data_IF_477752131082
#
_entry.id   IF_477752131082
#
_cell.length_a   1.000
_cell.length_b   1.000
_cell.length_c   1.000
_cell.angle_alpha   90.00
_cell.angle_beta   90.00
_cell.angle_gamma   90.00
#
_symmetry.space_group_name_H-M   'P 1'
#
loop_
_entity.id
_entity.type
_entity.pdbx_description
1 polymer ?
#
# COMPACT_ATOMS: atom_id res chain seq x y z
N UNK A 1 18.31 -2.46 43.08
CA UNK A 1 19.05 -4.14 43.52
C UNK A 1 18.93 -4.59 41.88
N UNK A 2 19.70 -4.93 41.26
CA UNK A 2 20.16 -5.26 39.84
C UNK A 2 20.76 -6.90 40.21
N UNK A 3 19.68 -7.65 40.32
CA UNK A 3 20.07 -9.21 40.45
C UNK A 3 21.20 -9.68 39.03
N UNK A 4 21.97 -11.04 40.10
CA UNK A 4 22.74 -11.69 38.88
C UNK A 4 22.12 -12.14 37.65
N UNK A 5 21.42 -12.35 37.18
CA UNK A 5 20.45 -12.91 36.06
C UNK A 5 20.93 -11.67 34.85
N UNK A 6 20.53 -10.72 35.15
CA UNK A 6 21.03 -9.49 33.77
C UNK A 6 22.37 -9.47 33.31
N UNK A 7 23.72 -9.68 34.36
CA UNK A 7 24.21 -9.88 33.58
C UNK A 7 24.76 -11.56 33.30
N UNK A 8 24.55 -12.62 33.19
CA UNK A 8 25.00 -13.86 33.05
C UNK A 8 24.16 -13.77 31.44
N UNK A 9 22.89 -13.08 31.12
CA UNK A 9 22.50 -13.45 29.80
C UNK A 9 22.71 -12.52 28.71
N UNK A 10 23.83 -11.51 28.97
CA UNK A 10 25.03 -10.69 28.40
C UNK A 10 26.16 -11.22 28.05
N UNK A 11 26.68 -11.95 29.28
CA UNK A 11 27.85 -12.69 29.19
C UNK A 11 27.84 -14.16 28.06
N UNK A 12 26.65 -15.01 28.31
CA UNK A 12 26.16 -15.41 27.77
C UNK A 12 26.55 -15.14 25.91
N UNK A 13 25.80 -14.20 25.74
CA UNK A 13 26.03 -14.01 24.00
C UNK A 13 27.22 -13.25 23.56
N UNK A 14 28.14 -12.71 24.65
CA UNK A 14 29.20 -12.38 24.54
C UNK A 14 30.49 -13.45 23.92
N UNK A 15 30.10 -14.76 24.67
CA UNK A 15 31.10 -15.27 24.90
C UNK A 15 30.70 -16.53 23.47
N UNK A 16 29.82 -16.31 22.96
CA UNK A 16 28.97 -17.20 22.05
C UNK A 16 29.09 -17.02 20.54
N UNK A 17 29.81 -15.54 20.59
CA UNK A 17 30.24 -15.17 18.74
C UNK A 17 31.95 -15.38 18.55
N UNK A 18 32.30 -16.33 19.48
CA UNK A 18 33.83 -16.74 19.12
C UNK A 18 33.79 -18.11 18.47
N UNK A 19 32.95 -18.76 19.01
CA UNK A 19 32.84 -20.42 19.08
C UNK A 19 31.86 -20.86 17.63
N UNK A 20 31.16 -19.85 16.95
CA UNK A 20 30.53 -20.06 16.11
C UNK A 20 29.16 -21.57 15.82
N UNK A 21 28.65 -21.92 17.04
CA UNK A 21 28.12 -22.81 17.56
C UNK A 21 27.16 -22.23 18.39
N UNK A 22 25.73 -21.94 17.86
CA UNK A 22 24.60 -22.05 18.42
C UNK A 22 24.28 -22.72 19.83
N UNK A 23 24.42 -22.56 21.00
CA UNK A 23 23.57 -23.48 22.35
C UNK A 23 22.51 -24.36 21.31
N UNK A 24 23.02 -25.62 21.62
CA UNK A 24 21.40 -26.30 21.00
C UNK A 24 19.91 -26.67 22.57
N UNK A 25 19.34 -25.49 21.66
CA UNK A 25 17.84 -25.10 22.70
C UNK A 25 17.39 -26.06 23.02
N UNK A 26 17.15 -27.09 24.79
CA UNK A 26 16.91 -28.35 24.68
C UNK A 26 14.91 -28.03 24.99
N UNK A 27 15.04 -28.19 23.99
CA UNK A 27 12.98 -28.32 24.16
C UNK A 27 12.62 -29.11 25.26
N UNK A 28 12.14 -28.37 26.35
CA UNK A 28 11.54 -28.82 27.44
C UNK A 28 9.73 -29.42 26.90
N UNK A 29 9.13 -30.44 27.65
CA UNK A 29 7.69 -30.31 27.99
C UNK A 29 6.71 -29.22 27.94
N UNK A 30 7.35 -28.26 28.60
CA UNK A 30 6.53 -26.80 28.14
C UNK A 30 6.33 -26.31 26.79
N UNK A 31 7.43 -26.70 26.05
CA UNK A 31 7.68 -26.33 24.77
C UNK A 31 6.53 -27.15 23.79
N UNK A 32 6.38 -28.49 24.25
CA UNK A 32 5.25 -29.29 23.32
C UNK A 32 4.68 -28.76 23.52
N UNK A 33 3.54 -28.30 24.77
CA UNK A 33 2.01 -27.82 25.15
C UNK A 33 2.19 -26.49 24.75
N UNK A 34 2.82 -25.28 24.75
CA UNK A 34 2.68 -24.26 23.99
C UNK A 34 2.20 -23.93 23.20
N UNK A 35 1.56 -23.10 22.34
CA UNK A 35 1.43 -22.50 21.26
C UNK A 35 2.79 -21.83 20.47
N UNK A 36 3.41 -21.16 21.02
CA UNK A 36 4.41 -20.53 21.47
C UNK A 36 5.61 -20.70 21.88
N UNK A 37 6.75 -20.83 21.36
CA UNK A 37 7.52 -21.12 22.34
C UNK A 37 9.00 -20.34 21.90
N UNK A 38 9.58 -19.40 22.85
CA UNK A 38 10.66 -18.45 22.43
C UNK A 38 12.06 -19.21 22.42
N UNK A 39 12.89 -19.44 21.39
CA UNK A 39 14.11 -19.37 21.23
C UNK A 39 14.99 -18.57 22.25
N UNK A 40 14.80 -16.96 22.39
CA UNK A 40 15.43 -16.69 23.15
C UNK A 40 15.49 -16.55 24.68
N UNK A 41 16.54 -16.35 25.06
CA UNK A 41 16.71 -16.38 26.67
C UNK A 41 16.11 -14.82 27.12
N UNK A 42 14.49 -14.57 26.59
CA UNK A 42 14.35 -12.89 26.93
C UNK A 42 12.73 -13.28 27.05
N UNK A 43 12.05 -12.82 27.76
CA UNK A 43 10.42 -11.79 28.25
C UNK A 43 10.46 -11.19 27.05
N UNK A 44 11.20 -10.70 26.38
CA UNK A 44 10.98 -9.25 25.23
C UNK A 44 10.15 -10.10 23.97
N UNK A 45 9.99 -11.29 23.94
CA UNK A 45 9.24 -11.94 22.69
C UNK A 45 8.11 -11.88 23.75
N UNK A 46 7.77 -11.77 24.56
CA UNK A 46 6.13 -11.80 25.44
C UNK A 46 5.26 -10.72 24.38
N UNK A 47 6.31 -9.41 24.75
CA UNK A 47 5.98 -8.44 24.22
C UNK A 47 6.15 -7.97 22.95
N UNK A 48 6.60 -8.99 22.15
CA UNK A 48 6.34 -9.00 20.32
C UNK A 48 5.22 -10.11 20.35
N UNK A 49 5.03 -10.81 20.69
CA UNK A 49 3.75 -11.17 20.23
C UNK A 49 2.59 -11.01 20.64
N UNK A 50 2.27 -10.09 21.64
CA UNK A 50 1.34 -8.94 22.08
C UNK A 50 1.65 -7.78 21.02
N UNK A 51 2.28 -6.83 20.41
CA UNK A 51 2.58 -5.93 19.35
C UNK A 51 2.00 -6.76 18.14
N UNK A 52 2.74 -8.19 17.66
CA UNK A 52 2.13 -8.99 16.71
C UNK A 52 0.79 -8.95 16.83
N UNK A 53 -0.06 -9.61 17.38
CA UNK A 53 -0.80 -9.74 17.65
C UNK A 53 -1.94 -8.95 17.66
N UNK A 54 -1.79 -7.51 18.53
CA UNK A 54 -2.49 -6.05 18.02
C UNK A 54 -2.27 -5.58 16.97
N UNK A 55 -0.93 -5.91 16.26
CA UNK A 55 -1.53 -5.15 14.74
C UNK A 55 -2.30 -6.39 13.55
N UNK A 56 -1.62 -7.81 14.12
CA UNK A 56 -2.47 -8.73 13.50
C UNK A 56 -3.84 -8.57 12.97
N UNK A 57 -4.55 -8.13 14.79
CA UNK A 57 -6.51 -7.61 14.96
C UNK A 57 -6.38 -6.35 14.35
N UNK A 58 -6.08 -5.70 14.21
CA UNK A 58 -6.64 -4.40 13.28
C UNK A 58 -6.38 -4.63 11.61
N UNK A 59 -5.42 -5.53 11.32
CA UNK A 59 -5.20 -5.84 9.68
C UNK A 59 -6.21 -6.84 9.77
N UNK A 60 -6.83 -7.99 10.51
CA UNK A 60 -7.88 -8.43 10.17
C UNK A 60 -9.10 -7.65 9.92
N UNK A 61 -9.07 -7.01 10.94
CA UNK A 61 -10.61 -6.32 10.99
C UNK A 61 -11.00 -5.06 9.61
N UNK A 62 -9.46 -4.65 9.39
CA UNK A 62 -9.29 -3.69 8.07
C UNK A 62 -9.59 -4.70 6.95
N UNK A 63 -8.96 -5.74 6.76
CA UNK A 63 -9.22 -6.65 5.45
C UNK A 63 -10.88 -7.13 5.08
N UNK A 64 -11.57 -7.66 6.71
CA UNK A 64 -12.24 -7.81 6.22
C UNK A 64 -13.55 -6.26 6.16
N UNK A 65 -13.21 -4.97 6.24
CA UNK A 65 -14.18 -3.80 5.57
C UNK A 65 -13.82 -3.46 4.21
N UNK A 66 -12.60 -3.66 4.18
CA UNK A 66 -11.79 -3.55 2.49
C UNK A 66 -12.45 -4.61 1.78
N UNK A 67 -12.61 -6.14 1.81
CA UNK A 67 -13.10 -7.23 1.47
C UNK A 67 -14.76 -6.64 1.21
N UNK A 68 -15.99 -6.28 1.87
CA UNK A 68 -17.04 -6.01 2.06
C UNK A 68 -17.39 -4.95 1.31
N UNK A 69 -16.39 -3.84 1.17
CA UNK A 69 -16.88 -2.95 0.33
C UNK A 69 -16.31 -3.26 -1.50
N UNK A 70 -15.57 -3.66 -1.40
CA UNK A 70 -14.76 -4.33 -2.88
C UNK A 70 -15.68 -4.95 -3.38
N UNK A 71 -16.27 -6.03 -2.73
CA UNK A 71 -17.29 -6.97 -2.93
C UNK A 71 -18.83 -6.11 -3.35
N UNK A 72 -19.08 -5.08 -2.59
CA UNK A 72 -20.62 -4.24 -2.88
C UNK A 72 -19.84 -3.78 -4.28
N UNK A 73 -19.27 -2.90 -4.40
CA UNK A 73 -18.96 -2.05 -5.44
C UNK A 73 -18.94 -2.95 -6.43
N UNK A 74 -17.91 -4.14 -6.41
CA UNK A 74 -17.85 -5.10 -7.48
C UNK A 74 -19.91 -5.35 -8.22
N UNK A 75 -20.43 -5.94 -7.10
CA UNK A 75 -21.57 -6.56 -7.64
C UNK A 75 -22.31 -5.45 -7.92
N UNK A 76 -22.44 -4.17 -7.60
CA UNK A 76 -23.24 -3.16 -7.90
C UNK A 76 -22.63 -2.99 -9.76
N UNK A 77 -21.58 -2.35 -9.69
CA UNK A 77 -21.00 -2.08 -11.24
C UNK A 77 -21.35 -3.09 -12.07
N UNK A 78 -21.33 -4.97 -11.87
CA UNK A 78 -21.56 -5.58 -12.43
C UNK A 78 -23.19 -5.93 -12.55
N UNK A 79 -24.01 -5.85 -11.68
CA UNK A 79 -25.39 -5.34 -12.25
C UNK A 79 -25.75 -4.53 -13.10
N UNK A 80 -25.12 -3.42 -12.40
CA UNK A 80 -25.50 -2.15 -13.74
C UNK A 80 -25.39 -2.76 -15.10
N UNK A 81 -23.83 -2.85 -15.33
CA UNK A 81 -23.28 -3.21 -16.91
C UNK A 81 -24.17 -4.47 -17.34
N UNK A 82 -25.14 -5.55 -16.26
CA UNK A 82 -25.49 -6.71 -16.90
C UNK A 82 -26.75 -5.90 -17.43
N UNK A 83 -27.58 -5.34 -16.77
CA UNK A 83 -28.79 -4.35 -16.98
C UNK A 83 -29.09 -3.92 -18.26
N UNK A 84 -27.98 -2.89 -18.50
CA UNK A 84 -28.00 -2.35 -20.11
C UNK A 84 -26.92 -3.02 -20.92
N UNK A 85 -26.78 -4.60 -20.83
CA UNK A 85 -26.69 -5.25 -21.77
C UNK A 85 -25.26 -5.04 -22.04
N UNK A 86 -24.08 -4.81 -20.95
CA UNK A 86 -22.75 -3.96 -21.48
C UNK A 86 -21.94 -5.04 -20.48
N UNK A 87 -20.60 -5.97 -21.32
CA UNK A 87 -19.86 -6.81 -20.52
C UNK A 87 -18.33 -5.71 -20.00
N UNK A 88 -17.61 -6.15 -19.35
CA UNK A 88 -16.52 -5.97 -19.17
C UNK A 88 -15.69 -6.61 -19.91
N UNK A 89 -14.02 -5.94 -20.60
CA UNK A 89 -13.17 -6.37 -21.36
C UNK A 89 -12.12 -7.13 -20.48
N UNK A 90 -11.97 -8.14 -21.21
CA UNK A 90 -10.83 -9.71 -20.56
C UNK A 90 -9.74 -8.47 -20.17
N UNK A 91 -9.09 -7.76 -21.12
CA UNK A 91 -7.66 -7.12 -21.06
C UNK A 91 -8.21 -5.68 -19.27
N UNK A 92 -9.65 -5.22 -19.03
CA UNK A 92 -9.92 -4.33 -18.43
C UNK A 92 -10.03 -5.54 -17.28
N UNK A 93 -10.88 -6.83 -17.15
CA UNK A 93 -10.38 -7.64 -15.74
C UNK A 93 -8.84 -7.90 -15.58
N UNK A 94 -8.22 -8.05 -16.71
CA UNK A 94 -6.64 -8.45 -15.85
C UNK A 94 -6.01 -7.20 -15.36
N UNK A 95 -6.05 -6.13 -16.15
CA UNK A 95 -5.66 -5.12 -15.75
C UNK A 95 -6.30 -4.75 -14.27
N UNK A 96 -7.38 -4.29 -13.96
CA UNK A 96 -8.02 -4.00 -12.38
C UNK A 96 -7.83 -5.61 -11.61
N UNK A 97 -7.53 -6.31 -12.04
CA UNK A 97 -6.91 -7.74 -11.08
C UNK A 97 -5.77 -7.36 -10.84
N UNK A 98 -4.70 -6.96 -11.51
CA UNK A 98 -3.03 -6.61 -11.53
C UNK A 98 -3.10 -5.58 -10.13
N UNK A 99 -3.74 -4.53 -10.53
CA UNK A 99 -3.28 -2.97 -9.39
C UNK A 99 -4.35 -3.68 -8.14
N UNK A 100 -5.35 -4.06 -8.38
CA UNK A 100 -5.66 -4.65 -7.01
C UNK A 100 -5.10 -5.71 -6.31
N UNK A 101 -4.57 -6.65 -7.11
CA UNK A 101 -2.81 -7.69 -6.25
C UNK A 101 -2.21 -6.82 -5.73
N UNK A 102 -1.46 -5.94 -6.47
CA UNK A 102 -0.20 -5.25 -6.43
C UNK A 102 -0.45 -4.20 -5.26
N UNK A 103 -1.53 -3.96 -5.03
CA UNK A 103 -2.32 -2.74 -3.84
C UNK A 103 -2.47 -3.41 -2.76
N UNK A 104 -2.98 -5.05 -3.02
CA UNK A 104 -3.28 -5.66 -1.48
C UNK A 104 -2.06 -6.71 -1.24
N UNK A 105 -1.02 -6.83 -2.04
CA UNK A 105 0.50 -7.09 -1.26
C UNK A 105 1.17 -6.26 -0.73
N UNK A 106 0.80 -4.75 -1.28
CA UNK A 106 1.60 -3.64 -0.64
C UNK A 106 0.59 -3.42 1.17
N UNK A 107 -0.97 -3.74 1.25
CA UNK A 107 -1.38 -3.72 2.59
C UNK A 107 -0.61 -5.02 3.36
N UNK A 108 -0.54 -6.37 2.64
CA UNK A 108 -0.12 -7.32 3.50
C UNK A 108 1.31 -7.71 3.87
N UNK A 109 1.73 -6.14 3.79
CA UNK A 109 3.51 -5.72 4.06
C UNK A 109 3.89 -4.96 5.70
N UNK A 110 1.98 -4.83 5.95
CA UNK A 110 1.92 -4.11 7.24
C UNK A 110 2.95 -4.64 8.57
N UNK A 111 3.74 -3.53 8.94
CA UNK A 111 4.10 -3.79 10.26
C UNK A 111 3.80 -3.52 11.57
N UNK A 112 3.99 -3.63 12.66
CA UNK A 112 3.42 -3.91 13.97
C UNK A 112 4.83 -2.81 14.48
N UNK A 113 4.21 -1.38 15.33
CA UNK A 113 4.73 -0.32 16.06
C UNK A 113 5.82 -0.92 17.04
N UNK A 114 6.98 -0.37 16.83
CA UNK A 114 8.03 -0.44 18.11
C UNK A 114 6.77 -0.69 19.50
N UNK A 115 6.60 0.67 19.68
CA UNK A 115 5.88 1.05 21.10
C UNK A 115 4.42 0.71 20.85
N UNK A 116 4.37 0.30 22.48
CA UNK A 116 3.29 -0.36 22.98
C UNK A 116 2.11 0.75 23.39
N UNK A 117 1.00 1.16 22.57
CA UNK A 117 -0.04 2.33 22.98
C UNK A 117 -0.95 1.42 23.83
N UNK A 118 -1.31 2.47 25.10
CA UNK A 118 -2.39 2.43 25.84
C UNK A 118 -3.33 1.87 25.79
N UNK A 119 -4.06 2.79 24.27
CA UNK A 119 -5.55 2.54 24.11
C UNK A 119 -5.49 0.74 23.25
N UNK A 120 -6.82 0.38 23.58
CA UNK A 120 -6.49 -0.91 22.93
C UNK A 120 -7.47 -0.65 21.44
N UNK A 121 -7.38 -1.74 20.39
CA UNK A 121 -7.67 -1.71 19.43
C UNK A 121 -8.46 -2.24 19.44
N UNK A 122 -10.34 -2.04 18.15
CA UNK A 122 -11.23 -2.47 17.72
C UNK A 122 -11.33 -3.41 17.61
N UNK A 123 -12.09 -4.61 18.36
CA UNK A 123 -12.28 -6.30 18.23
C UNK A 123 -13.16 -7.00 17.23
N UNK A 124 -14.22 -5.91 16.58
CA UNK A 124 -15.31 -6.18 15.72
C UNK A 124 -15.51 -5.23 14.49
N UNK A 125 -15.74 -6.16 13.67
CA UNK A 125 -16.69 -5.63 12.52
C UNK A 125 -17.85 -5.09 12.73
N UNK A 126 -18.31 -5.31 13.88
CA UNK A 126 -19.66 -4.03 14.22
C UNK A 126 -19.79 -3.42 15.54
N UNK A 127 -18.59 -3.03 15.66
CA UNK A 127 -18.07 -1.92 16.36
C UNK A 127 -18.85 -0.90 15.79
N UNK A 128 -19.58 0.10 16.02
CA UNK A 128 -20.61 1.25 15.70
C UNK A 128 -19.33 1.94 14.61
N UNK A 129 -18.09 2.44 14.76
CA UNK A 129 -17.20 3.58 14.51
C UNK A 129 -17.04 2.37 13.13
N UNK A 130 -16.86 1.15 12.58
CA UNK A 130 -16.55 -0.07 11.64
C UNK A 130 -17.88 0.23 10.96
N UNK A 131 -18.70 -0.53 11.61
CA UNK A 131 -20.05 -0.49 10.63
C UNK A 131 -20.90 0.64 9.81
N UNK A 132 -20.91 1.62 10.82
CA UNK A 132 -21.16 2.66 9.92
C UNK A 132 -20.70 3.60 9.03
N UNK A 133 -18.97 3.42 9.39
CA UNK A 133 -17.92 3.32 8.32
C UNK A 133 -18.29 3.31 6.95
N UNK A 134 -18.51 1.46 7.53
CA UNK A 134 -18.67 0.55 5.66
C UNK A 134 -20.13 1.11 5.10
N UNK A 135 -21.33 1.06 5.44
CA UNK A 135 -22.18 2.17 5.46
C UNK A 135 -22.47 2.79 4.48
N UNK A 136 -21.82 3.95 5.16
CA UNK A 136 -21.43 5.57 4.85
C UNK A 136 -20.32 5.12 3.44
N UNK A 137 -19.01 4.31 3.38
CA UNK A 137 -18.35 4.73 2.45
C UNK A 137 -19.11 3.70 1.21
N UNK A 138 -19.68 2.62 1.52
CA UNK A 138 -21.07 2.30 0.20
C UNK A 138 -21.68 2.93 -0.26
N UNK A 139 -22.27 3.69 0.93
CA UNK A 139 -23.38 5.04 -0.12
C UNK A 139 -22.79 6.03 -0.72
N UNK A 140 -21.81 6.37 -0.16
CA UNK A 140 -20.91 7.60 -1.20
C UNK A 140 -20.12 6.65 -2.53
N UNK A 141 -20.00 5.84 -2.53
CA UNK A 141 -19.39 4.62 -3.95
C UNK A 141 -20.19 4.40 -4.16
N UNK A 142 -21.28 4.02 -4.38
CA UNK A 142 -22.63 3.68 -4.81
C UNK A 142 -23.56 4.68 -5.79
N UNK A 143 -23.11 5.97 -4.54
CA UNK A 143 -24.02 7.51 -4.97
C UNK A 143 -22.82 7.92 -6.18
N UNK A 144 -21.73 7.83 -5.89
CA UNK A 144 -21.17 8.24 -7.09
C UNK A 144 -20.88 7.31 -8.27
N UNK A 145 -21.15 5.95 -8.07
CA UNK A 145 -21.26 5.06 -9.55
C UNK A 145 -22.75 5.57 -10.25
N UNK A 146 -23.83 5.23 -9.50
CA UNK A 146 -25.14 5.96 -9.93
C UNK A 146 -25.07 7.41 -10.65
N UNK A 147 -24.52 8.00 -10.31
CA UNK A 147 -23.99 9.22 -10.91
C UNK A 147 -23.76 9.58 -12.21
N UNK A 148 -22.40 8.75 -12.24
CA UNK A 148 -20.96 8.54 -13.23
C UNK A 148 -22.22 7.44 -14.37
N UNK A 149 -22.76 7.01 -13.76
CA UNK A 149 -23.74 5.85 -15.17
C UNK A 149 -24.82 6.70 -15.45
N UNK A 150 -25.48 7.48 -14.96
CA UNK A 150 -26.37 7.76 -15.63
C UNK A 150 -25.77 9.49 -16.34
N UNK A 151 -24.83 9.75 -16.09
CA UNK A 151 -23.99 10.46 -16.39
C UNK A 151 -23.04 10.34 -17.61
N UNK A 152 -22.93 9.06 -18.03
CA UNK A 152 -22.36 8.34 -19.08
C UNK A 152 -23.46 8.29 -20.12
N UNK A 153 -24.42 7.58 -19.91
CA UNK A 153 -25.76 7.09 -20.08
C UNK A 153 -26.60 8.30 -21.02
N UNK A 154 -26.54 9.30 -20.35
CA UNK A 154 -26.97 10.94 -21.43
C UNK A 154 -25.83 11.21 -22.01
N UNK A 155 -24.69 11.13 -22.43
CA UNK A 155 -23.69 11.47 -23.14
C UNK A 155 -23.23 10.30 -24.17
N UNK A 156 -23.83 9.31 -24.37
CA UNK A 156 -23.96 8.02 -24.99
C UNK A 156 -24.92 8.36 -26.63
N UNK A 157 -24.15 7.59 -27.56
CA UNK A 157 -24.83 7.78 -28.88
C UNK A 157 -26.09 7.53 -28.81
N UNK A 158 -27.05 7.94 -30.09
CA UNK A 158 -28.30 6.97 -30.13
C UNK A 158 -28.48 5.54 -30.97
N UNK A 159 -26.89 5.14 -31.52
CA UNK A 159 -26.82 3.64 -31.45
C UNK A 159 -26.26 2.90 -30.23
N UNK A 160 -25.57 3.40 -29.28
CA UNK A 160 -25.56 2.77 -28.08
C UNK A 160 -26.70 2.88 -26.97
N UNK A 161 -27.16 3.55 -26.92
CA UNK A 161 -28.88 3.43 -26.14
C UNK A 161 -29.87 2.68 -27.16
N UNK A 162 -29.85 2.82 -28.60
CA UNK A 162 -30.93 1.96 -29.31
C UNK A 162 -30.18 0.38 -28.76
N UNK A 163 -28.86 -0.03 -28.96
CA UNK A 163 -28.13 -1.03 -28.36
C UNK A 163 -29.06 -1.58 -26.64
N UNK A 164 -28.85 -0.48 -26.44
CA UNK A 164 -29.00 -0.84 -24.82
C UNK A 164 -30.88 -1.27 -24.48
N UNK A 165 -31.64 -0.22 -25.25
CA UNK A 165 -32.85 -0.01 -25.07
C UNK A 165 -33.70 -1.41 -26.15
N UNK A 166 -32.46 -2.15 -26.91
CA UNK A 166 -33.19 -3.50 -27.98
C UNK A 166 -33.69 -4.52 -27.03
N UNK A 167 -35.18 -5.18 -26.97
CA UNK A 167 -35.61 -6.13 -26.27
C UNK A 167 -34.79 -7.42 -26.92
N UNK A 168 -34.11 -7.39 -28.23
CA UNK A 168 -33.91 -8.52 -29.05
C UNK A 168 -32.06 -9.39 -28.40
N UNK A 169 -31.65 -8.08 -27.12
CA UNK A 169 -30.65 -8.76 -26.77
C UNK A 169 -31.03 -8.65 -25.62
N UNK A 170 -32.20 -8.52 -24.68
CA UNK A 170 -32.28 -9.43 -23.65
C UNK A 170 -32.30 -10.74 -24.24
N UNK A 171 -31.06 -11.79 -23.29
CA UNK A 171 -30.73 -12.98 -23.50
C UNK A 171 -31.97 -13.92 -24.33
N UNK A 172 -32.22 -13.92 -25.16
CA UNK A 172 -33.67 -15.45 -25.52
C UNK A 172 -33.55 -16.16 -24.47
N UNK A 173 -34.95 -17.32 -24.12
CA UNK A 173 -34.79 -18.43 -23.41
C UNK A 173 -33.37 -18.97 -23.94
N UNK A 174 -32.58 -19.10 -23.41
CA UNK A 174 -31.59 -19.82 -23.88
C UNK A 174 -31.92 -20.81 -25.21
N UNK A 175 -31.36 -20.66 -25.83
CA UNK A 175 -30.43 -21.87 -26.90
C UNK A 175 -29.92 -22.97 -26.36
N UNK A 176 -30.35 -24.01 -25.85
CA UNK A 176 -29.59 -25.08 -25.04
C UNK A 176 -28.24 -25.19 -26.05
N UNK A 177 -27.35 -24.64 -26.14
CA UNK A 177 -26.00 -24.93 -27.26
C UNK A 177 -25.48 -26.12 -27.01
N UNK A 178 -25.33 -27.14 -27.48
CA UNK A 178 -24.49 -28.73 -27.01
C UNK A 178 -23.55 -28.60 -27.40
N UNK A 179 -22.68 -28.06 -27.10
CA UNK A 179 -20.97 -27.99 -27.32
C UNK A 179 -20.31 -27.33 -25.75
N UNK A 180 -21.48 -27.31 -24.76
CA UNK A 180 -21.43 -26.41 -23.53
C UNK A 180 -20.86 -25.36 -23.14
N UNK A 181 -20.58 -24.10 -23.90
CA UNK A 181 -21.18 -22.77 -24.04
C UNK A 181 -22.14 -22.09 -23.65
N UNK A 182 -22.68 -22.51 -22.82
CA UNK A 182 -23.83 -21.43 -22.31
C UNK A 182 -24.37 -20.36 -22.92
N UNK A 183 -25.48 -20.02 -22.74
CA UNK A 183 -26.43 -18.46 -23.23
C UNK A 183 -26.10 -17.40 -22.84
N UNK A 184 -24.83 -17.00 -22.49
CA UNK A 184 -24.52 -16.12 -21.61
C UNK A 184 -23.43 -15.14 -22.61
N UNK A 185 -23.63 -15.68 -23.71
CA UNK A 185 -22.38 -14.54 -24.58
C UNK A 185 -22.70 -13.74 -25.75
N UNK A 186 -23.12 -12.42 -25.35
CA UNK A 186 -22.96 -11.42 -26.04
C UNK A 186 -21.42 -11.35 -26.35
N UNK A 187 -20.86 -10.83 -27.52
CA UNK A 187 -19.34 -10.75 -27.92
C UNK A 187 -19.01 -9.27 -26.96
N UNK A 188 -18.22 -9.16 -26.33
CA UNK A 188 -17.35 -8.04 -25.77
C UNK A 188 -17.62 -6.60 -26.81
N UNK A 189 -18.56 -5.52 -26.38
CA UNK A 189 -18.13 -4.26 -27.40
C UNK A 189 -17.66 -3.15 -26.57
N UNK A 190 -16.97 -2.49 -26.74
CA UNK A 190 -16.45 -1.43 -26.38
C UNK A 190 -17.42 -0.30 -26.20
N UNK A 191 -17.80 0.57 -24.87
CA UNK A 191 -18.57 1.63 -25.00
C UNK A 191 -17.94 2.48 -24.33
N UNK A 192 -18.69 3.82 -23.92
CA UNK A 192 -18.83 4.75 -22.78
C UNK A 192 -18.99 4.42 -20.85
N UNK A 193 -20.10 3.75 -21.38
CA UNK A 193 -20.29 3.25 -20.22
C UNK A 193 -19.96 2.43 -19.99
N UNK A 194 -18.93 1.27 -20.17
CA UNK A 194 -18.03 0.18 -20.04
C UNK A 194 -16.78 0.82 -19.31
N UNK A 195 -16.65 2.08 -20.52
CA UNK A 195 -15.33 2.71 -19.93
C UNK A 195 -15.00 3.61 -18.88
N UNK A 196 -16.15 4.16 -18.48
CA UNK A 196 -16.34 5.02 -17.38
C UNK A 196 -16.80 3.88 -16.03
N UNK A 197 -17.57 2.96 -16.01
CA UNK A 197 -17.81 1.81 -15.34
C UNK A 197 -16.29 1.65 -14.90
N UNK A 198 -15.24 0.94 -15.45
CA UNK A 198 -13.95 0.30 -15.78
C UNK A 198 -13.03 1.16 -14.30
N UNK A 199 -13.11 2.25 -14.80
CA UNK A 199 -12.43 3.74 -14.47
C UNK A 199 -13.06 3.93 -12.97
N UNK A 200 -14.37 4.45 -12.90
CA UNK A 200 -14.59 4.79 -11.68
C UNK A 200 -14.66 3.27 -10.52
N UNK A 201 -14.56 1.48 -11.13
CA UNK A 201 -14.90 0.66 -10.50
C UNK A 201 -13.14 0.37 -9.66
N UNK A 202 -12.32 0.86 -10.36
CA UNK A 202 -11.16 0.50 -10.46
C UNK A 202 -10.34 1.26 -9.03
N UNK A 203 -10.64 3.15 -9.63
CA UNK A 203 -10.29 3.62 -8.58
C UNK A 203 -11.07 3.81 -7.51
N UNK A 204 -11.97 3.16 -7.38
CA UNK A 204 -12.50 3.45 -5.80
C UNK A 204 -12.08 2.03 -5.00
N UNK A 205 -12.20 1.25 -5.74
CA UNK A 205 -11.36 -0.19 -4.96
C UNK A 205 -10.23 -0.33 -4.82
N UNK A 206 -9.29 0.49 -5.20
CA UNK A 206 -7.74 0.58 -4.51
C UNK A 206 -7.72 1.98 -3.96
N UNK A 207 -8.86 3.14 -3.87
CA UNK A 207 -8.91 3.66 -2.93
C UNK A 207 -9.43 3.32 -1.43
N UNK A 208 -10.10 2.57 -1.43
CA UNK A 208 -11.15 1.59 -0.36
C UNK A 208 -9.54 1.18 0.97
N UNK A 209 -8.40 0.62 -0.38
CA UNK A 209 -7.51 -0.18 0.27
C UNK A 209 -6.52 0.97 1.15
N UNK A 210 -6.87 2.21 0.67
CA UNK A 210 -5.65 3.31 1.30
C UNK A 210 -6.76 4.28 2.41
N UNK A 211 -8.19 4.00 2.17
CA UNK A 211 -8.96 4.62 3.10
C UNK A 211 -8.86 4.01 4.89
N UNK A 212 -9.19 2.45 4.35
CA UNK A 212 -9.17 2.02 5.44
C UNK A 212 -8.19 1.20 5.95
N UNK A 213 -7.01 1.54 5.35
CA UNK A 213 -5.47 1.65 6.34
C UNK A 213 -5.48 2.35 7.45
N UNK A 214 -5.84 1.48 8.45
CA UNK A 214 -6.03 2.51 10.14
C UNK A 214 -4.50 3.03 10.41
N UNK A 215 -3.21 2.38 10.60
CA UNK A 215 -1.99 2.40 10.79
C UNK A 215 -2.06 2.42 11.88
N UNK A 216 -1.09 3.56 12.81
CA UNK A 216 -0.83 4.20 13.98
C UNK A 216 -1.94 4.11 15.16
N UNK A 217 -2.20 3.70 16.13
CA UNK A 217 -0.60 3.43 17.36
C UNK A 217 -0.48 1.61 17.06
N UNK A 218 -0.94 1.09 16.21
CA UNK A 218 -0.64 -0.29 16.24
C UNK A 218 -0.06 -1.32 15.28
N UNK A 219 0.07 -0.02 13.81
CA UNK A 219 0.91 -0.70 12.94
C UNK A 219 1.20 0.99 12.49
N UNK A 220 1.85 0.69 11.69
CA UNK A 220 3.11 1.51 10.72
C UNK A 220 2.16 2.51 9.63
N UNK A 221 2.10 3.52 9.75
CA UNK A 221 1.10 4.19 9.37
C UNK A 221 1.01 4.31 7.52
N UNK A 222 -0.08 4.65 6.85
CA UNK A 222 -0.04 4.47 5.21
C UNK A 222 1.23 5.40 4.42
N UNK A 223 1.76 6.31 5.17
CA UNK A 223 2.53 7.16 4.44
C UNK A 223 3.97 6.70 4.69
N UNK A 224 4.30 5.80 5.67
CA UNK A 224 5.47 5.05 5.90
C UNK A 224 5.68 3.52 5.26
N UNK A 225 4.78 3.08 4.90
CA UNK A 225 4.65 2.04 4.06
C UNK A 225 4.63 2.22 2.54
N UNK A 226 5.89 2.26 2.45
CA UNK A 226 6.85 2.66 0.65
C UNK A 226 5.95 1.70 -0.42
N UNK A 227 5.37 0.61 -0.58
CA UNK A 227 4.66 -0.17 -1.37
C UNK A 227 3.31 0.34 -1.47
N UNK A 228 2.58 0.44 -0.13
CA UNK A 228 1.38 1.35 -0.47
C UNK A 228 1.13 2.21 -1.03
N UNK A 229 2.05 3.04 -0.47
CA UNK A 229 2.04 4.62 -1.17
C UNK A 229 2.23 4.59 -2.86
N UNK A 230 3.54 3.26 -3.25
CA UNK A 230 3.87 3.22 -4.46
C UNK A 230 2.36 2.84 -5.08
N UNK A 231 1.76 1.76 -4.76
CA UNK A 231 0.29 0.96 -5.67
C UNK A 231 -0.36 2.11 -5.75
N UNK A 232 -1.14 2.74 -4.51
CA UNK A 232 -1.50 3.95 -4.61
C UNK A 232 -1.56 5.03 -5.37
N UNK A 233 -0.47 5.27 -5.34
CA UNK A 233 0.41 6.31 -6.78
C UNK A 233 0.29 5.73 -8.39
N UNK A 234 0.60 4.98 -8.27
CA UNK A 234 0.77 4.19 -9.70
C UNK A 234 -1.05 3.72 -9.98
N UNK A 235 -2.14 3.78 -9.06
CA UNK A 235 -3.79 3.75 -9.65
C UNK A 235 -3.89 5.11 -9.90
N UNK A 236 -3.43 5.52 -9.01
CA UNK A 236 -3.98 7.60 -9.53
C UNK A 236 -3.51 7.68 -10.63
N UNK A 237 -2.00 7.40 -11.35
CA UNK A 237 -2.05 7.51 -12.66
C UNK A 237 -1.89 6.96 -13.69
N UNK A 238 -2.00 5.79 -12.96
CA UNK A 238 -3.06 5.19 -14.54
C UNK A 238 -4.36 5.39 -15.02
N UNK A 239 -5.24 5.68 -13.19
CA UNK A 239 -6.59 6.39 -14.12
C UNK A 239 -6.16 7.61 -14.71
N UNK A 240 -5.24 8.53 -14.72
CA UNK A 240 -5.56 10.15 -15.09
C UNK A 240 -4.51 9.56 -16.23
N UNK A 241 -3.79 8.45 -16.44
CA UNK A 241 -3.55 8.38 -18.01
C UNK A 241 -4.39 7.82 -18.71
N UNK A 242 -5.12 6.97 -18.46
CA UNK A 242 -6.42 6.44 -18.61
C UNK A 242 -7.48 7.22 -19.33
N UNK A 243 -7.85 7.88 -18.70
CA UNK A 243 -8.70 8.91 -18.50
C UNK A 243 -8.74 10.19 -19.52
N UNK A 244 -7.04 10.75 -19.55
CA UNK A 244 -6.93 11.60 -20.58
C UNK A 244 -6.11 11.00 -21.71
N UNK A 245 -5.89 9.75 -21.94
CA UNK A 245 -6.13 9.43 -23.57
C UNK A 245 -4.32 9.55 -23.42
N UNK A 246 -3.44 10.24 -22.69
CA UNK A 246 -2.22 10.05 -22.91
C UNK A 246 -0.91 9.15 -23.64
N UNK A 247 -2.01 7.96 -22.97
CA UNK A 247 -1.01 6.57 -23.95
C UNK A 247 -1.88 6.48 -24.81
N UNK A 248 -2.25 6.27 -26.45
CA UNK A 248 -3.15 5.59 -26.56
C UNK A 248 -3.09 4.37 -27.06
N UNK A 249 -1.59 4.00 -26.84
CA UNK A 249 -1.33 2.01 -27.56
C UNK A 249 -2.52 1.53 -26.11
N UNK A 250 -2.25 2.09 -24.66
CA UNK A 250 -2.67 1.37 -23.70
C UNK A 250 -4.40 1.35 -23.61
N UNK A 251 -4.70 2.82 -23.91
CA UNK A 251 -6.71 2.72 -24.13
C UNK A 251 -6.70 1.88 -25.22
N UNK A 252 -5.97 1.26 -26.01
CA UNK A 252 -6.67 0.58 -27.51
C UNK A 252 -6.40 -0.73 -26.66
N UNK A 253 -5.30 -1.21 -26.00
CA UNK A 253 -5.33 -2.54 -25.21
C UNK A 253 -6.30 -2.71 -24.55
N UNK A 254 -6.81 -1.69 -23.48
CA UNK A 254 -8.01 -1.58 -22.43
C UNK A 254 -9.19 -1.41 -23.38
N UNK A 255 -9.32 -0.97 -24.60
CA UNK A 255 -10.51 -1.00 -25.57
C UNK A 255 -11.43 0.13 -25.10
N UNK A 256 -10.70 0.72 -24.47
CA UNK A 256 -11.77 2.58 -23.83
C UNK A 256 -12.01 3.53 -25.17
N UNK A 257 -12.91 3.83 -24.92
CA UNK A 257 -13.61 4.82 -25.63
C UNK A 257 -13.55 5.90 -25.12
N UNK A 258 -12.90 6.91 -25.85
CA UNK A 258 -12.85 8.19 -25.55
C UNK A 258 -13.72 8.80 -25.20
N UNK A 259 -13.58 9.57 -23.99
CA UNK A 259 -14.42 10.89 -23.43
C UNK A 259 -14.85 12.06 -24.38
N UNK A 260 -16.32 11.97 -24.41
CA UNK A 260 -17.00 12.96 -25.04
C UNK A 260 -16.48 13.91 -25.27
N UNK A 261 -16.27 14.51 -24.16
CA UNK A 261 -15.82 16.25 -23.70
C UNK A 261 -15.15 16.31 -22.39
N UNK A 262 -14.17 17.75 -22.77
CA UNK A 262 -13.56 17.99 -21.71
C UNK A 262 -14.00 18.17 -20.12
N UNK A 263 -15.46 18.84 -20.49
CA UNK A 263 -16.37 19.15 -19.12
C UNK A 263 -16.65 17.66 -18.85
N UNK A 264 -17.43 16.90 -19.21
CA UNK A 264 -17.75 15.18 -18.70
C UNK A 264 -16.69 14.31 -18.39
N UNK A 265 -15.28 14.58 -18.92
CA UNK A 265 -13.96 14.17 -18.02
C UNK A 265 -14.15 14.94 -16.54
N UNK A 266 -14.17 15.85 -17.04
CA UNK A 266 -13.82 17.01 -15.46
C UNK A 266 -15.20 16.51 -14.39
N UNK A 267 -16.85 16.51 -14.96
CA UNK A 267 -16.94 15.53 -14.06
C UNK A 267 -16.92 14.43 -13.05
N UNK A 268 -16.57 13.45 -14.60
CA UNK A 268 -16.42 12.20 -13.38
C UNK A 268 -14.99 11.90 -12.93
N UNK A 269 -13.81 12.86 -12.97
CA UNK A 269 -12.73 13.03 -12.08
C UNK A 269 -13.16 13.61 -11.24
N UNK A 270 -13.89 14.52 -10.87
CA UNK A 270 -14.14 15.17 -9.61
C UNK A 270 -15.63 14.46 -9.21
N UNK A 271 -16.32 13.94 -9.68
CA UNK A 271 -17.26 12.56 -8.89
C UNK A 271 -16.43 11.65 -8.19
N UNK A 272 -15.09 11.00 -8.63
CA UNK A 272 -14.66 10.29 -8.58
C UNK A 272 -13.53 11.00 -6.92
N UNK A 273 -12.87 12.09 -7.14
CA UNK A 273 -12.18 12.93 -6.11
C UNK A 273 -13.04 13.15 -4.79
N UNK A 274 -14.42 13.55 -5.60
CA UNK A 274 -15.67 13.41 -4.06
C UNK A 274 -15.45 12.28 -3.14
N UNK A 275 -15.72 10.93 -4.50
CA UNK A 275 -16.00 9.66 -3.60
C UNK A 275 -15.10 9.35 -2.90
N UNK A 276 -13.76 9.41 -3.20
CA UNK A 276 -12.45 9.12 -2.40
C UNK A 276 -12.54 9.94 -1.35
N UNK A 277 -12.32 11.49 -1.35
CA UNK A 277 -12.34 12.92 -0.16
C UNK A 277 -13.36 11.92 0.59
N UNK A 278 -14.55 12.15 0.22
CA UNK A 278 -15.59 11.92 1.22
C UNK A 278 -15.74 10.36 2.08
N UNK A 279 -15.16 9.45 1.36
CA UNK A 279 -14.85 8.11 2.10
C UNK A 279 -13.99 8.30 2.88
N UNK A 280 -13.06 9.12 2.86
CA UNK A 280 -11.75 8.91 3.54
C UNK A 280 -12.99 10.27 5.30
N UNK A 281 -12.79 11.22 4.19
CA UNK A 281 -13.81 11.71 5.84
C UNK A 281 -14.77 11.40 6.44
N UNK A 282 -15.57 10.74 5.91
CA UNK A 282 -16.44 9.72 6.49
C UNK A 282 -16.00 8.48 7.29
N UNK A 283 -14.60 7.83 6.99
CA UNK A 283 -14.18 7.10 7.95
C UNK A 283 -13.88 7.55 9.22
N UNK A 284 -13.51 9.13 9.30
CA UNK A 284 -12.34 9.45 9.76
C UNK A 284 -13.57 10.19 11.05
N UNK A 285 -14.81 10.82 10.54
CA UNK A 285 -16.34 10.82 11.30
C UNK A 285 -16.22 10.23 12.28
N UNK A 286 -16.60 8.68 11.65
CA UNK A 286 -17.10 7.97 12.23
C UNK A 286 -16.14 7.17 13.61
N UNK A 287 -14.95 7.25 13.24
CA UNK A 287 -14.20 6.91 13.91
C UNK A 287 -13.99 7.76 15.25
N UNK A 288 -13.74 9.16 14.53
CA UNK A 288 -14.02 10.45 15.90
C UNK A 288 -15.01 10.27 16.89
N UNK A 289 -16.05 9.85 16.08
CA UNK A 289 -17.45 9.82 16.76
C UNK A 289 -17.45 9.04 17.82
N UNK A 290 -17.67 7.38 17.57
CA UNK A 290 -17.48 6.48 18.07
C UNK A 290 -16.44 5.53 18.71
N UNK A 291 -15.02 6.60 18.68
CA UNK A 291 -13.60 5.90 18.99
C UNK A 291 -12.73 7.32 19.12
N UNK A 292 -13.15 8.04 19.69
CA UNK A 292 -12.47 9.29 19.97
C UNK A 292 -10.73 9.86 19.98
N UNK A 293 -10.85 8.30 21.86
CA UNK A 293 -9.68 8.23 22.10
C UNK A 293 -8.59 7.23 21.30
N UNK A 294 -9.16 6.04 20.45
CA UNK A 294 -8.48 5.79 19.42
C UNK A 294 -7.85 6.52 18.67
N UNK A 295 -8.99 7.50 17.56
CA UNK A 295 -8.63 8.32 16.62
C UNK A 295 -7.22 9.45 17.46
N UNK A 296 -7.42 10.00 18.30
CA UNK A 296 -6.30 10.72 19.07
C UNK A 296 -4.93 9.93 19.16
N UNK A 297 -5.04 9.20 19.80
CA UNK A 297 -3.59 8.08 19.89
C UNK A 297 -2.94 7.91 18.46
N UNK A 298 -3.56 7.68 17.34
CA UNK A 298 -3.58 7.40 16.29
C UNK A 298 -2.66 8.61 15.35
N UNK A 299 -3.25 9.80 15.56
CA UNK A 299 -2.99 11.11 15.30
C UNK A 299 -0.92 11.38 15.91
N UNK A 300 -1.68 11.29 17.37
CA UNK A 300 -0.44 11.62 18.04
C UNK A 300 0.76 11.02 17.78
N UNK A 301 0.58 9.51 17.74
CA UNK A 301 1.41 8.57 17.44
C UNK A 301 2.17 8.70 16.22
N UNK A 302 1.26 8.96 14.89
CA UNK A 302 1.67 9.80 13.96
C UNK A 302 2.61 11.13 13.42
N UNK A 303 1.83 11.61 13.91
CA UNK A 303 2.58 13.30 14.40
C UNK A 303 3.97 12.80 15.31
N UNK A 304 4.41 12.27 15.65
CA UNK A 304 5.79 11.98 16.55
C UNK A 304 6.76 10.72 15.61
N UNK A 305 6.42 10.51 14.43
CA UNK A 305 6.78 9.67 13.82
C UNK A 305 7.07 10.11 12.19
N UNK A 306 6.54 11.42 12.15
CA UNK A 306 6.62 12.50 10.94
C UNK A 306 8.64 12.61 10.95
N UNK A 307 8.92 12.17 9.58
CA UNK A 307 10.47 12.52 9.21
C UNK A 307 10.63 14.00 9.66
N UNK A 308 11.95 14.25 9.91
CA UNK A 308 12.51 15.56 9.99
C UNK A 308 12.09 16.24 8.08
N UNK A 309 11.79 17.57 8.69
CA UNK A 309 11.95 18.34 7.62
C UNK A 309 12.86 18.63 6.50
N UNK A 310 13.88 18.03 6.44
CA UNK A 310 15.19 17.83 5.79
C UNK A 310 15.52 16.53 5.26
N UNK A 311 14.68 15.34 6.11
CA UNK A 311 14.51 14.20 4.82
C UNK A 311 13.02 14.49 4.34
N UNK A 312 12.06 14.75 4.57
CA UNK A 312 10.54 14.81 3.64
C UNK A 312 11.71 15.20 2.63
N UNK A 313 12.24 16.73 2.61
CA UNK A 313 13.10 17.55 1.47
C UNK A 313 13.88 16.75 0.22
N UNK A 314 14.32 15.60 1.44
CA UNK A 314 15.09 14.83 0.27
C UNK A 314 14.43 14.09 -0.49
N UNK A 315 13.44 13.53 -0.07
CA UNK A 315 12.28 12.41 -0.75
C UNK A 315 11.45 13.52 -1.44
N UNK A 316 11.19 14.31 -1.53
CA UNK A 316 10.48 15.43 -3.01
C UNK A 316 11.20 15.41 -3.68
N UNK A 317 12.81 15.80 -3.88
CA UNK A 317 13.72 16.41 -4.38
C UNK A 317 14.12 14.70 -5.33
N UNK A 318 13.88 13.38 -4.34
CA UNK A 318 14.23 12.21 -5.59
C UNK A 318 13.09 11.96 -6.31
N UNK A 319 11.84 12.01 -5.50
CA UNK A 319 10.60 11.98 -6.44
C UNK A 319 10.87 13.22 -7.74
N UNK A 320 11.00 13.82 -7.56
CA UNK A 320 10.95 14.76 -8.85
C UNK A 320 11.91 14.63 -9.76
N UNK A 321 13.17 14.16 -9.71
CA UNK A 321 13.99 13.66 -10.24
C UNK A 321 13.23 12.60 -10.99
N UNK A 322 13.08 11.38 -10.45
CA UNK A 322 12.68 10.55 -11.19
C UNK A 322 11.01 10.71 -11.65
N UNK A 323 10.26 11.68 -11.44
CA UNK A 323 9.62 12.53 -12.39
C UNK A 323 9.85 13.32 -13.78
N UNK A 324 11.20 13.91 -13.44
CA UNK A 324 11.51 14.64 -14.65
C UNK A 324 12.45 13.41 -15.93
N UNK A 325 12.86 12.65 -15.10
CA UNK A 325 13.41 11.48 -16.03
C UNK A 325 12.46 10.91 -16.96
N UNK A 326 11.26 10.01 -15.77
CA UNK A 326 10.31 9.70 -17.08
C UNK A 326 9.39 10.64 -17.78
N UNK A 327 9.25 12.06 -17.80
CA UNK A 327 8.77 13.05 -18.15
C UNK A 327 9.87 13.29 -19.90
N UNK A 328 11.18 13.35 -19.17
CA UNK A 328 12.18 13.32 -20.68
C UNK A 328 12.09 12.31 -21.55
N UNK A 329 11.77 10.96 -21.19
CA UNK A 329 11.82 9.68 -21.99
C UNK A 329 10.43 9.89 -22.54
N UNK A 330 9.33 9.94 -22.14
CA UNK A 330 8.11 9.99 -22.84
C UNK A 330 8.26 11.34 -23.46
N UNK A 331 8.93 12.38 -23.62
CA UNK A 331 8.70 13.55 -24.57
C UNK A 331 10.26 13.19 -25.84
N UNK A 332 11.10 12.55 -25.02
CA UNK A 332 12.05 11.84 -26.33
C UNK A 332 12.14 10.65 -27.04
N UNK A 333 10.72 9.68 -26.76
CA UNK A 333 10.77 8.47 -26.88
C UNK A 333 12.26 7.96 -26.98
N UNK A 334 13.08 8.02 -26.15
CA UNK A 334 14.63 8.03 -26.35
C UNK A 334 14.85 6.88 -24.87
N UNK A 335 15.41 5.53 -24.68
CA UNK A 335 15.64 4.79 -24.06
C UNK A 335 16.88 5.28 -23.36
N UNK A 336 17.82 5.51 -24.03
CA UNK A 336 18.90 6.21 -23.29
C UNK A 336 18.88 7.11 -22.12
N UNK A 337 17.79 8.18 -22.75
CA UNK A 337 17.67 8.69 -21.23
C UNK A 337 17.54 7.75 -19.91
N UNK A 338 16.69 6.92 -19.78
CA UNK A 338 16.28 5.99 -18.53
C UNK A 338 18.15 5.60 -17.74
N UNK A 339 18.85 4.83 -19.57
CA UNK A 339 20.11 4.24 -19.08
C UNK A 339 20.85 5.45 -18.42
N UNK A 340 21.34 6.70 -19.21
CA UNK A 340 21.91 7.82 -18.34
C UNK A 340 21.42 7.94 -16.98
N UNK A 341 20.60 8.35 -17.29
CA UNK A 341 19.91 8.89 -15.22
C UNK A 341 20.18 7.25 -14.69
N UNK A 342 20.30 6.21 -15.19
CA UNK A 342 20.36 5.09 -13.95
C UNK A 342 22.44 5.15 -13.83
N UNK A 343 22.54 5.86 -14.92
CA UNK A 343 24.51 5.56 -14.96
C UNK A 343 24.83 6.65 -13.77
N UNK A 344 24.32 7.62 -14.02
CA UNK A 344 24.48 8.89 -13.28
C UNK A 344 23.87 8.83 -11.37
N UNK A 345 22.72 7.87 -11.45
CA UNK A 345 22.09 7.82 -10.00
C UNK A 345 23.08 7.29 -9.16
N UNK A 346 23.71 5.97 -10.13
CA UNK A 346 24.75 5.02 -9.91
C UNK A 346 26.07 5.54 -9.05
N UNK A 347 26.34 6.72 -9.84
CA UNK A 347 27.88 7.55 -9.67
C UNK A 347 27.55 8.50 -8.55
N UNK A 348 26.50 8.83 -8.36
CA UNK A 348 26.18 9.82 -7.49
C UNK A 348 26.17 8.72 -6.03
N UNK A 349 25.67 7.67 -6.07
CA UNK A 349 25.19 7.14 -5.07
C UNK A 349 26.55 6.31 -4.66
N UNK A 350 27.16 5.99 -5.44
CA UNK A 350 29.14 5.43 -5.24
C UNK A 350 29.84 6.73 -4.23
N UNK A 351 29.58 8.08 -4.39
CA UNK A 351 29.93 9.20 -4.29
C UNK A 351 29.55 9.29 -2.56
N UNK A 352 27.82 9.16 -2.04
CA UNK A 352 27.34 9.40 -1.04
C UNK A 352 27.88 8.37 -0.48
N UNK A 353 27.76 7.01 -0.81
CA UNK A 353 28.45 6.00 0.25
C UNK A 353 29.52 5.67 0.59
N UNK A 354 30.68 6.22 -0.45
CA UNK A 354 31.80 6.91 -0.02
C UNK A 354 32.00 7.87 1.39
N UNK A 355 31.58 9.24 0.87
CA UNK A 355 31.27 10.16 1.63
C UNK A 355 31.23 9.75 3.04
N UNK A 356 29.35 8.65 3.53
CA UNK A 356 28.94 7.90 4.90
C UNK A 356 30.05 7.53 5.23
N UNK A 357 30.94 6.69 4.68
CA UNK A 357 32.09 5.83 4.82
C UNK A 357 32.89 6.59 5.60
N UNK A 358 33.41 7.82 4.94
CA UNK A 358 34.65 9.15 5.79
C UNK A 358 33.83 9.28 6.64
N UNK A 359 32.61 9.60 6.85
CA UNK A 359 32.13 10.78 7.94
C UNK A 359 31.89 9.31 8.86
N UNK A 360 31.49 8.44 9.11
CA UNK A 360 31.73 7.01 9.94
C UNK A 360 32.81 6.58 10.72
N UNK A 361 33.84 7.17 9.94
CA UNK A 361 35.53 6.91 10.30
C UNK A 361 35.50 7.97 11.02
N UNK A 362 35.66 8.90 10.71
CA UNK A 362 35.81 10.43 11.19
C UNK A 362 34.93 10.44 12.61
N UNK A 363 33.80 10.45 12.67
CA UNK A 363 33.28 9.73 13.98
C UNK A 363 33.61 8.82 15.20
N UNK A 364 34.64 8.15 14.62
CA UNK A 364 35.12 6.33 15.01
C UNK A 364 36.47 7.40 15.95
N UNK A 365 37.48 8.24 15.13
CA UNK A 365 38.35 8.94 15.92
C UNK A 365 39.62 8.09 15.03
N UNK A 366 39.22 7.50 13.73
CA UNK A 366 40.01 7.25 12.64
C UNK A 366 40.54 8.04 11.31
N UNK A 367 41.84 8.01 11.01
CA UNK A 367 41.93 9.21 10.44
C UNK A 367 41.50 8.29 8.70
N UNK A 368 41.21 8.31 7.70
CA UNK A 368 40.82 8.03 6.76
C UNK A 368 41.94 7.85 5.31
N UNK A 369 42.44 6.51 5.68
CA UNK A 369 43.37 6.57 4.39
C UNK A 369 43.01 6.01 2.79
N UNK A 370 43.74 6.78 1.70
CA UNK A 370 43.29 6.67 0.24
C UNK A 370 42.96 5.41 -0.28
N UNK A 371 43.17 4.07 0.43
CA UNK A 371 42.47 2.56 0.24
C UNK A 371 41.26 2.20 1.16
N UNK A 372 40.73 2.79 1.60
CA UNK A 372 39.88 2.42 2.77
C UNK A 372 39.99 1.20 3.44
N UNK A 373 41.34 1.32 4.01
CA UNK A 373 42.07 0.25 5.47
C UNK A 373 41.71 1.29 6.20
N UNK A 374 41.23 0.46 7.50
CA UNK A 374 41.25 0.92 9.20
C UNK A 374 42.84 0.65 9.78
N UNK A 375 43.35 1.78 10.15
CA UNK A 375 44.50 1.61 11.02
C UNK A 375 43.68 2.43 12.35
N UNK A 376 43.83 1.69 13.08
CA UNK A 376 43.16 2.15 14.26
C UNK A 376 45.11 3.08 14.94
N UNK A 377 44.45 4.19 15.95
CA UNK A 377 45.87 4.76 16.48
C UNK A 377 46.08 3.57 17.69
N UNK A 378 47.17 3.17 17.80
CA UNK A 378 47.71 2.43 19.07
C UNK A 378 47.14 3.22 20.36
N UNK A 379 46.26 2.23 21.33
CA UNK A 379 45.36 2.88 22.25
C UNK A 379 47.33 3.37 23.48
N UNK A 380 46.83 4.12 23.92
CA UNK A 380 48.00 4.93 25.27
C UNK A 380 48.13 4.17 25.89
N UNK A 381 47.31 2.69 26.47
CA UNK A 381 47.32 1.73 27.36
C UNK A 381 48.24 0.79 27.49
N UNK A 382 49.71 0.95 27.17
CA UNK A 382 50.78 0.20 27.70
C UNK A 382 52.14 0.69 27.92
N UNK A 383 51.90 2.06 29.04
CA UNK A 383 52.18 2.49 29.68
C UNK A 383 52.85 2.58 31.07
N UNK A 384 51.60 1.68 31.73
CA UNK A 384 51.65 1.38 32.73
C UNK A 384 51.82 0.52 33.79
N UNK A 385 52.72 -0.41 33.64
CA UNK A 385 52.93 -1.66 34.31
C UNK A 385 54.27 -2.33 34.01
N UNK A 386 55.35 -1.06 34.33
CA UNK A 386 56.85 -1.75 34.72
C UNK A 386 58.03 -0.54 35.46
N UNK A 387 57.19 -0.12 36.87
CA UNK A 387 58.09 -0.05 37.82
C UNK A 387 57.84 -1.11 39.40
N UNK A 388 58.68 -2.38 39.17
CA UNK A 388 59.10 -3.10 40.52
C UNK A 388 59.67 -2.14 41.78
N UNK A 389 59.19 -2.74 42.42
CA UNK A 389 60.36 -3.07 43.89
C UNK A 389 61.65 -1.94 44.15
N UNK A 390 61.19 -1.40 45.05
CA UNK A 390 61.99 -1.62 46.23
C UNK A 390 61.61 -1.58 47.12
#
# INVERSE_FOLDING_TARGET
GGGPLGASAANLASLDMDTGEMPQLKLGDASIAAPFTSKLPSVASCVDIVRQGRCTLVSTIQMQQILALNCLIAAYSLSALYLDGVRSGEAQMIASGVLLTVASLAFSYARPVKELSHVRPITSIFHPAIFLSILGQLGIHLSCMVYTINLAKVHSTEEELEEFMNPSFAPPPAPVVEDGSGPLLTPFKPSLLNTVVFLIQTAQQVSVLAVNYKGRPFMVASTENRPMLYSLALCCAATFVAAFEVVPWLNNTLQLVPMPSPEFRTQILSALGISVLGSFVWDKLCVGVFAPRLLWAGYVDAWRAMPSRRENAAGILKAAAVAGVFGAYVYTDNFIVIIMAYYFYKQYKKKLDAANAAAEIRLAGGIPTADGKVLMQPSDTAAASSSGKK
#
